data_IF_494079961949
#
_entry.id   IF_494079961949
#
_cell.length_a   1.000
_cell.length_b   1.000
_cell.length_c   1.000
_cell.angle_alpha   90.00
_cell.angle_beta   90.00
_cell.angle_gamma   90.00
#
_symmetry.space_group_name_H-M   'P 1'
#
loop_
_entity.id
_entity.type
_entity.pdbx_description
1 polymer ?
#
# COMPACT_ATOMS: atom_id res chain seq x y z
N UNK A 1 -39.97 -39.89 -23.23
CA UNK A 1 -40.11 -38.57 -23.93
C UNK A 1 -41.39 -37.71 -23.56
N UNK A 2 -41.75 -36.52 -23.62
CA UNK A 2 -40.68 -35.37 -24.45
C UNK A 2 -40.71 -34.31 -23.60
N UNK A 3 -39.61 -33.10 -24.11
CA UNK A 3 -39.07 -33.38 -25.51
C UNK A 3 -38.20 -31.66 -25.13
N UNK A 4 -38.08 -31.44 -25.85
CA UNK A 4 -37.38 -29.73 -26.45
C UNK A 4 -36.49 -29.52 -25.61
N UNK A 5 -34.90 -29.26 -26.41
CA UNK A 5 -34.89 -28.58 -27.69
C UNK A 5 -34.34 -26.81 -27.06
N UNK A 6 -33.06 -26.52 -27.29
CA UNK A 6 -32.40 -26.62 -28.72
C UNK A 6 -32.42 -24.95 -29.27
N UNK A 7 -31.32 -24.03 -29.00
CA UNK A 7 -30.87 -22.93 -29.88
C UNK A 7 -30.75 -21.80 -28.59
N UNK A 8 -30.69 -20.97 -28.36
CA UNK A 8 -28.90 -20.12 -29.48
C UNK A 8 -29.06 -19.08 -29.06
N UNK A 9 -27.74 -18.16 -29.35
CA UNK A 9 -27.21 -16.79 -28.55
C UNK A 9 -27.04 -16.19 -27.73
N UNK A 10 -25.69 -16.31 -27.10
CA UNK A 10 -24.43 -15.25 -28.65
C UNK A 10 -24.37 -13.99 -27.74
N UNK A 11 -23.10 -13.71 -27.12
CA UNK A 11 -23.15 -12.40 -26.07
C UNK A 11 -21.79 -12.83 -25.64
N UNK A 12 -21.01 -12.60 -26.59
CA UNK A 12 -19.42 -11.93 -26.06
C UNK A 12 -19.56 -10.43 -25.38
N UNK A 13 -18.95 -10.29 -24.28
CA UNK A 13 -18.80 -9.26 -23.63
C UNK A 13 -17.57 -9.10 -22.57
N UNK A 14 -16.55 -8.93 -22.50
CA UNK A 14 -15.33 -8.78 -22.01
C UNK A 14 -15.07 -8.76 -20.29
N UNK A 15 -14.55 -10.03 -20.26
CA UNK A 15 -13.59 -9.80 -19.02
C UNK A 15 -13.01 -9.10 -18.94
N UNK A 16 -13.22 -7.61 -18.32
CA UNK A 16 -12.67 -6.31 -18.11
C UNK A 16 -11.89 -6.42 -16.29
N UNK A 17 -11.09 -6.58 -16.18
CA UNK A 17 -10.58 -6.18 -14.82
C UNK A 17 -11.04 -5.31 -14.30
N UNK A 18 -11.24 -5.85 -12.93
CA UNK A 18 -12.17 -4.77 -12.00
C UNK A 18 -11.24 -4.50 -10.78
N UNK A 19 -10.23 -4.20 -11.17
CA UNK A 19 -9.24 -3.20 -10.05
C UNK A 19 -9.80 -1.63 -10.92
N UNK A 20 -11.25 -1.14 -10.24
CA UNK A 20 -11.78 0.20 -10.50
C UNK A 20 -12.56 0.01 -9.17
N UNK A 21 -12.33 0.35 -7.99
CA UNK A 21 -12.60 2.58 -8.11
C UNK A 21 -11.34 2.77 -6.85
N UNK A 22 -10.58 3.74 -7.94
CA UNK A 22 -9.84 4.88 -6.81
C UNK A 22 -11.43 5.48 -6.64
N UNK A 23 -11.39 6.42 -5.60
CA UNK A 23 -12.94 7.14 -5.34
C UNK A 23 -12.68 8.18 -6.32
N UNK A 24 -14.27 8.35 -7.09
CA UNK A 24 -13.74 9.00 -8.34
C UNK A 24 -13.13 10.22 -8.33
N UNK A 25 -13.21 10.71 -7.34
CA UNK A 25 -12.96 12.34 -7.22
C UNK A 25 -11.28 12.03 -7.33
N UNK A 26 -10.57 10.87 -7.14
CA UNK A 26 -9.22 10.55 -7.45
C UNK A 26 -8.45 9.98 -8.64
N UNK A 27 -9.38 9.69 -9.75
CA UNK A 27 -9.89 9.42 -11.00
C UNK A 27 -9.67 10.71 -11.27
N UNK A 28 -10.15 11.58 -11.06
CA UNK A 28 -9.98 12.72 -11.92
C UNK A 28 -8.98 13.95 -11.70
N UNK A 29 -8.62 14.13 -10.32
CA UNK A 29 -7.26 14.46 -9.89
C UNK A 29 -5.87 13.97 -11.24
N UNK A 30 -6.07 12.52 -11.60
CA UNK A 30 -5.14 12.00 -12.42
C UNK A 30 -5.15 12.08 -13.32
N UNK A 31 -6.41 12.36 -14.01
CA UNK A 31 -6.52 12.42 -15.55
C UNK A 31 -6.41 14.13 -15.70
N UNK A 32 -6.10 14.60 -15.05
CA UNK A 32 -6.11 16.33 -15.07
C UNK A 32 -4.68 16.87 -16.20
N UNK A 33 -4.87 17.19 -17.32
CA UNK A 33 -3.32 17.85 -18.10
C UNK A 33 -2.84 18.60 -17.28
N UNK A 34 -1.51 18.42 -17.36
CA UNK A 34 -0.20 18.68 -16.31
C UNK A 34 0.08 20.29 -17.00
N UNK A 35 0.11 21.52 -15.90
CA UNK A 35 0.32 22.69 -15.94
C UNK A 35 -0.75 23.82 -16.46
N UNK A 36 -2.47 23.30 -15.72
CA UNK A 36 -3.35 24.68 -16.11
C UNK A 36 -3.42 24.89 -14.22
N UNK A 37 -3.40 26.15 -13.84
CA UNK A 37 -3.97 26.77 -12.36
C UNK A 37 -4.95 26.19 -12.27
N UNK A 38 -5.25 25.63 -11.17
CA UNK A 38 -6.88 25.33 -10.75
C UNK A 38 -7.84 26.70 -9.84
N UNK A 39 -7.38 27.93 -10.73
CA UNK A 39 -8.84 28.87 -10.36
C UNK A 39 -10.17 28.07 -9.77
N UNK A 40 -10.37 27.52 -9.25
CA UNK A 40 -11.28 27.46 -7.60
C UNK A 40 -10.84 26.84 -6.48
N UNK A 41 -9.93 27.95 -5.38
CA UNK A 41 -9.32 26.93 -4.53
C UNK A 41 -10.65 26.88 -3.13
N UNK A 42 -12.03 27.27 -3.61
CA UNK A 42 -13.27 27.51 -2.35
C UNK A 42 -13.95 26.85 -3.36
N UNK A 43 -14.07 25.26 -3.02
CA UNK A 43 -15.66 24.83 -2.87
C UNK A 43 -15.41 23.02 -2.91
N UNK A 44 -14.73 22.82 -1.39
CA UNK A 44 -15.07 21.30 -0.95
C UNK A 44 -14.23 21.33 0.99
N UNK A 45 -15.31 20.89 1.20
CA UNK A 45 -14.63 20.72 2.62
C UNK A 45 -15.58 19.40 3.19
N UNK A 46 -15.51 17.96 3.17
CA UNK A 46 -16.56 16.89 3.38
C UNK A 46 -16.52 16.81 5.00
N UNK A 47 -17.28 16.24 5.73
CA UNK A 47 -17.61 15.96 6.92
C UNK A 47 -17.24 14.58 7.31
N UNK A 48 -15.83 15.15 7.97
CA UNK A 48 -15.19 13.52 8.57
C UNK A 48 -13.52 13.62 7.39
N UNK A 49 -13.16 14.54 6.97
CA UNK A 49 -12.24 14.64 6.20
C UNK A 49 -11.02 13.42 6.37
N UNK A 50 -10.93 12.50 5.46
CA UNK A 50 -10.02 11.67 5.10
C UNK A 50 -9.00 12.80 4.05
N UNK A 51 -7.36 12.70 4.64
CA UNK A 51 -6.63 14.03 4.16
C UNK A 51 -6.18 13.21 2.90
N UNK A 52 -6.96 13.41 1.88
CA UNK A 52 -6.30 13.39 0.53
C UNK A 52 -5.09 14.32 0.43
N UNK A 53 -3.91 13.77 0.19
CA UNK A 53 -2.34 14.21 -0.46
C UNK A 53 -3.01 15.51 -1.24
N UNK A 54 -1.80 16.75 -0.77
CA UNK A 54 -2.33 18.09 -1.45
C UNK A 54 -2.46 17.63 -3.13
N UNK A 55 -3.13 18.42 -4.17
CA UNK A 55 -3.26 18.03 -5.35
C UNK A 55 -1.89 18.07 -6.23
N UNK A 56 -1.15 18.79 -5.90
CA UNK A 56 0.25 19.45 -6.63
C UNK A 56 1.15 17.67 -6.28
N UNK A 57 0.98 16.93 -4.86
CA UNK A 57 1.94 16.04 -4.54
C UNK A 57 1.15 14.28 -5.62
N UNK A 58 -0.25 14.65 -5.77
CA UNK A 58 -0.71 13.85 -7.09
C UNK A 58 -0.07 13.73 -8.21
N UNK A 59 -0.35 15.11 -8.71
CA UNK A 59 -0.17 15.42 -10.20
C UNK A 59 1.38 15.19 -10.43
N UNK A 60 2.24 15.42 -9.22
CA UNK A 60 3.35 15.07 -9.58
C UNK A 60 4.12 13.45 -9.27
N UNK A 61 3.41 12.79 -9.21
CA UNK A 61 3.44 10.97 -9.02
C UNK A 61 4.09 10.96 -7.61
N UNK A 62 4.04 11.95 -6.31
CA UNK A 62 5.14 12.11 -5.92
C UNK A 62 5.44 10.49 -4.76
N UNK A 63 4.33 10.10 -4.78
CA UNK A 63 3.96 8.70 -3.92
C UNK A 63 5.26 7.65 -4.88
N UNK A 64 4.82 7.81 -6.36
CA UNK A 64 6.15 6.93 -7.42
C UNK A 64 6.95 7.17 -6.75
N UNK A 65 7.76 8.51 -7.09
CA UNK A 65 9.05 9.08 -6.91
C UNK A 65 9.29 8.78 -5.22
N UNK A 66 8.58 8.65 -4.37
CA UNK A 66 8.58 7.99 -2.62
C UNK A 66 9.55 6.44 -2.83
N UNK A 67 8.48 5.95 -3.51
CA UNK A 67 8.60 4.06 -3.75
C UNK A 67 10.01 3.92 -4.48
N UNK A 68 10.43 4.23 -5.93
CA UNK A 68 11.44 5.08 -6.09
C UNK A 68 12.74 4.88 -5.68
N UNK A 69 12.64 5.95 -4.73
CA UNK A 69 14.11 6.25 -3.96
C UNK A 69 14.22 5.12 -2.87
N UNK A 70 13.68 4.12 -2.63
CA UNK A 70 13.97 2.93 -2.12
C UNK A 70 14.80 1.85 -2.86
N UNK A 71 15.10 2.40 -3.74
CA UNK A 71 16.04 1.49 -4.90
C UNK A 71 17.46 1.40 -3.91
N UNK A 72 18.37 0.02 -3.99
CA UNK A 72 19.22 -0.25 -3.91
C UNK A 72 20.41 0.31 -4.32
N UNK A 73 20.40 0.94 -5.37
CA UNK A 73 21.14 1.76 -5.88
C UNK A 73 21.73 3.74 -5.06
N UNK A 74 20.60 3.82 -4.22
CA UNK A 74 20.47 4.88 -3.55
C UNK A 74 21.22 5.09 -1.99
N UNK A 75 21.94 5.96 -2.06
CA UNK A 75 22.42 5.68 -0.82
C UNK A 75 21.80 6.42 0.83
N UNK A 76 22.43 5.60 1.74
CA UNK A 76 21.74 5.91 2.84
C UNK A 76 21.17 7.30 3.36
N UNK A 77 21.65 8.14 3.17
CA UNK A 77 20.47 9.14 3.70
C UNK A 77 19.36 9.64 2.38
N UNK A 78 19.57 9.29 1.30
CA UNK A 78 18.11 8.90 0.30
C UNK A 78 17.16 7.90 0.75
N UNK A 79 17.54 6.79 1.04
CA UNK A 79 16.78 5.66 2.08
C UNK A 79 16.09 6.17 3.22
N UNK A 80 16.86 6.76 4.01
CA UNK A 80 16.69 6.83 5.38
C UNK A 80 15.04 8.25 5.16
N UNK A 81 15.67 9.33 4.15
CA UNK A 81 14.34 10.55 3.58
C UNK A 81 13.19 10.28 2.91
N UNK A 82 13.64 8.94 2.31
CA UNK A 82 12.39 8.08 1.86
C UNK A 82 11.60 7.45 2.98
N UNK A 83 11.94 6.96 3.25
CA UNK A 83 11.63 5.75 4.36
C UNK A 83 10.54 6.66 5.25
N UNK A 84 11.22 7.51 5.95
CA UNK A 84 10.74 8.90 6.59
C UNK A 84 9.14 9.19 6.03
N UNK A 85 9.70 10.30 4.91
CA UNK A 85 8.54 10.64 3.84
C UNK A 85 7.47 9.70 3.73
N UNK A 86 7.45 8.32 3.48
CA UNK A 86 6.57 7.41 3.62
C UNK A 86 6.17 6.83 4.81
N UNK A 87 6.73 6.51 5.84
CA UNK A 87 6.06 7.23 7.26
C UNK A 87 4.94 8.25 7.81
N UNK A 88 5.99 9.62 7.26
CA UNK A 88 4.70 10.66 7.65
C UNK A 88 3.69 10.78 6.85
N UNK A 89 3.73 10.20 5.56
CA UNK A 89 2.35 10.22 4.60
C UNK A 89 1.64 9.43 5.08
N UNK A 90 1.99 8.07 5.52
CA UNK A 90 1.15 7.27 5.73
C UNK A 90 0.30 7.16 6.73
N UNK A 91 1.09 7.87 7.92
CA UNK A 91 0.92 7.32 9.69
C UNK A 91 -0.55 8.35 9.86
N UNK A 92 -1.54 6.86 10.20
CA UNK A 92 -3.12 7.45 10.55
C UNK A 92 -3.55 8.26 8.72
N UNK A 93 -2.87 8.12 7.75
CA UNK A 93 -3.92 8.38 6.72
C UNK A 93 -4.31 7.10 5.44
N UNK A 94 -5.41 6.65 5.28
CA UNK A 94 -5.76 5.70 4.85
C UNK A 94 -5.50 6.27 3.18
N UNK A 95 -6.24 7.26 2.80
CA UNK A 95 -5.40 7.30 1.23
C UNK A 95 -3.86 7.46 0.69
N UNK A 96 -3.18 8.12 1.66
CA UNK A 96 -1.65 8.24 1.15
C UNK A 96 -1.39 6.09 1.56
N UNK A 97 -2.00 5.72 2.55
CA UNK A 97 -1.70 4.07 2.39
C UNK A 97 -2.07 3.55 1.02
N UNK A 98 -3.69 4.03 0.55
CA UNK A 98 -4.04 3.58 -0.66
C UNK A 98 -3.25 3.67 -1.54
N UNK A 99 -2.70 4.97 -1.82
CA UNK A 99 -1.57 5.93 -2.74
C UNK A 99 -0.73 4.41 -2.63
N UNK A 100 -0.08 4.53 -2.06
CA UNK A 100 1.54 3.72 -2.04
C UNK A 100 1.09 2.16 -2.59
N UNK A 101 -0.28 1.83 -1.96
CA UNK A 101 -0.61 0.16 -2.88
C UNK A 101 -0.64 0.34 -4.08
N UNK A 102 -1.06 2.03 -4.79
CA UNK A 102 -1.42 2.06 -6.49
C UNK A 102 0.41 2.26 -7.10
N UNK A 103 0.93 2.78 -5.88
CA UNK A 103 2.24 3.45 -6.72
C UNK A 103 3.23 2.11 -6.48
N UNK A 104 2.98 0.93 -5.22
CA UNK A 104 3.83 -0.35 -5.38
C UNK A 104 3.24 -1.37 -6.20
N UNK A 105 2.51 -1.25 -7.21
CA UNK A 105 1.97 -2.07 -7.95
C UNK A 105 2.70 -3.65 -8.15
N UNK A 106 3.70 -3.41 -8.05
CA UNK A 106 4.97 -4.79 -8.37
C UNK A 106 5.23 -5.29 -7.17
N UNK A 107 5.68 -4.42 -5.96
CA UNK A 107 5.41 -4.69 -4.63
C UNK A 107 7.24 -4.26 -4.52
N UNK A 108 7.80 -4.05 -5.67
CA UNK A 108 9.19 -3.28 -5.15
C UNK A 108 9.74 -2.45 -3.90
N UNK A 109 8.32 -1.60 -3.82
CA UNK A 109 8.51 -0.92 -2.81
C UNK A 109 8.12 -1.52 -1.06
N UNK A 110 7.53 -2.13 -1.03
CA UNK A 110 6.88 -3.33 -0.44
C UNK A 110 7.93 -3.79 -0.02
N UNK A 111 8.87 -4.57 -1.08
CA UNK A 111 10.34 -5.32 -0.64
C UNK A 111 11.51 -4.67 -0.07
N UNK A 112 11.79 -3.22 -0.79
CA UNK A 112 12.50 -2.61 -0.53
C UNK A 112 12.90 -2.02 1.01
N UNK A 113 10.95 -1.54 1.60
CA UNK A 113 11.10 -1.44 3.45
C UNK A 113 11.69 -2.58 3.91
N UNK A 114 11.19 -4.07 3.49
CA UNK A 114 11.43 -4.78 4.22
C UNK A 114 12.90 -5.09 4.01
N UNK A 115 13.23 -4.79 3.00
CA UNK A 115 15.22 -5.36 3.25
C UNK A 115 15.68 -4.32 3.82
N UNK A 116 15.39 -2.95 4.30
CA UNK A 116 15.94 -1.47 4.72
C UNK A 116 15.77 -2.05 5.93
N UNK A 117 14.58 -2.47 6.31
CA UNK A 117 14.23 -2.54 7.55
C UNK A 117 15.45 -3.93 8.18
N UNK A 118 15.79 -4.53 8.26
CA UNK A 118 17.38 -5.54 8.31
C UNK A 118 18.78 -5.27 7.50
N UNK A 119 18.27 -4.03 6.92
CA UNK A 119 19.88 -3.47 6.46
C UNK A 119 21.06 -3.50 7.50
N UNK A 120 21.81 -4.68 7.44
CA UNK A 120 22.90 -4.70 8.44
C UNK A 120 23.47 -3.00 9.04
N UNK A 121 23.90 -2.14 8.06
CA UNK A 121 24.98 -0.85 8.35
C UNK A 121 24.36 0.51 8.87
N UNK A 122 22.89 0.39 9.41
CA UNK A 122 22.46 1.79 9.61
C UNK A 122 21.21 1.34 10.36
N UNK A 123 21.04 1.49 11.57
CA UNK A 123 20.00 1.18 13.13
C UNK A 123 18.76 2.87 12.83
N UNK A 124 19.16 3.52 12.22
CA UNK A 124 18.16 4.21 11.94
C UNK A 124 17.35 4.01 10.71
N UNK A 125 17.69 3.69 9.79
CA UNK A 125 17.19 3.26 8.30
C UNK A 125 16.51 2.17 9.08
N UNK A 126 16.80 1.04 9.94
CA UNK A 126 16.12 0.17 10.26
C UNK A 126 15.35 -0.02 10.47
N UNK A 127 15.29 1.21 11.65
CA UNK A 127 14.34 1.43 13.07
C UNK A 127 13.21 2.48 11.87
N UNK A 128 13.19 2.89 11.56
CA UNK A 128 12.18 3.97 10.28
C UNK A 128 11.79 3.26 9.16
N UNK A 129 12.62 2.29 9.15
CA UNK A 129 12.17 1.57 8.20
C UNK A 129 10.80 0.47 8.20
N UNK A 130 10.87 0.12 9.68
CA UNK A 130 10.03 -0.85 10.38
C UNK A 130 8.46 0.01 10.98
N UNK A 131 9.20 1.67 10.85
CA UNK A 131 7.66 2.25 11.65
C UNK A 131 7.08 2.82 10.04
N UNK A 132 7.72 2.61 8.81
CA UNK A 132 7.25 2.84 7.78
C UNK A 132 6.54 1.49 7.24
N UNK A 133 6.98 0.57 7.69
CA UNK A 133 5.93 -0.95 7.64
C UNK A 133 4.81 -0.50 7.87
N UNK A 134 4.66 -0.49 9.74
CA UNK A 134 3.61 0.06 10.41
C UNK A 134 2.31 1.08 9.72
N UNK A 135 3.59 2.19 9.36
CA UNK A 135 2.23 3.33 8.80
C UNK A 135 1.40 2.62 7.50
N UNK A 136 2.60 1.86 6.52
CA UNK A 136 1.46 1.65 4.98
C UNK A 136 0.50 0.92 5.37
N UNK A 137 0.82 -0.10 6.48
CA UNK A 137 -0.30 -1.45 6.62
C UNK A 137 -1.17 -1.09 7.42
N UNK A 138 -0.93 0.04 8.08
CA UNK A 138 -1.74 0.48 9.19
C UNK A 138 -3.45 0.09 8.54
N UNK A 139 -4.16 0.67 7.63
CA UNK A 139 -5.12 0.14 7.66
C UNK A 139 -5.41 -0.62 5.89
N UNK A 140 -4.41 -0.78 5.16
CA UNK A 140 -4.56 -1.80 3.90
C UNK A 140 -3.81 -2.97 3.70
N UNK A 141 -5.03 -3.70 3.57
CA UNK A 141 -4.83 -5.09 3.16
C UNK A 141 -3.99 -5.22 2.35
N UNK A 142 -3.87 -4.63 1.05
CA UNK A 142 -3.25 -4.65 -0.02
C UNK A 142 -1.57 -4.68 0.18
N UNK A 143 -0.96 -4.17 0.89
CA UNK A 143 0.57 -3.05 1.34
C UNK A 143 0.71 -4.26 2.38
N UNK A 144 0.07 -4.70 3.15
CA UNK A 144 -0.13 -5.85 4.37
C UNK A 144 0.46 -7.32 3.81
N UNK A 145 -0.26 -7.61 2.11
CA UNK A 145 -0.32 -8.78 1.71
C UNK A 145 1.22 -8.92 0.70
N UNK A 146 1.52 -7.61 0.45
CA UNK A 146 2.93 -7.57 -0.21
C UNK A 146 4.24 -7.24 0.59
N UNK A 147 3.80 -6.82 1.90
CA UNK A 147 5.25 -7.40 3.29
C UNK A 147 5.23 -8.48 3.44
N UNK A 148 4.25 -9.23 3.41
CA UNK A 148 4.28 -10.43 3.80
C UNK A 148 5.25 -11.19 2.51
N UNK A 149 4.46 -10.72 1.33
CA UNK A 149 4.76 -11.63 0.57
C UNK A 149 6.46 -11.36 0.09
N UNK A 150 6.95 -10.38 0.37
CA UNK A 150 8.47 -10.39 0.51
C UNK A 150 9.42 -10.46 1.87
N UNK A 151 8.46 -11.54 2.59
CA UNK A 151 9.18 -11.85 4.01
C UNK A 151 9.25 -10.93 5.17
N UNK A 152 8.22 -10.01 5.29
CA UNK A 152 8.43 -9.24 6.18
C UNK A 152 8.28 -9.67 7.37
N UNK A 153 7.28 -10.47 8.01
CA UNK A 153 7.23 -11.05 8.97
C UNK A 153 8.21 -11.93 9.54
N UNK A 154 9.43 -12.49 8.78
CA UNK A 154 10.77 -13.16 9.30
C UNK A 154 11.70 -12.19 9.51
N UNK A 155 11.70 -10.81 8.53
CA UNK A 155 12.40 -9.51 9.43
C UNK A 155 12.17 -8.69 10.05
N UNK A 156 11.07 -8.95 10.59
CA UNK A 156 10.49 -7.88 11.75
C UNK A 156 10.63 -9.20 13.33
N UNK A 157 10.26 -10.06 12.60
CA UNK A 157 10.84 -11.07 14.18
C UNK A 157 12.36 -10.87 14.31
N UNK A 158 13.06 -11.33 12.97
CA UNK A 158 14.94 -10.66 13.26
C UNK A 158 14.72 -9.09 14.45
N UNK A 159 14.21 -8.43 14.19
CA UNK A 159 14.43 -7.12 14.75
C UNK A 159 14.26 -7.47 16.33
N UNK A 160 13.02 -8.30 16.61
CA UNK A 160 12.61 -8.47 17.87
C UNK A 160 13.34 -8.85 18.53
N UNK A 161 14.10 -9.71 18.00
CA UNK A 161 15.10 -10.58 18.65
C UNK A 161 16.85 -9.83 19.05
N UNK A 162 16.87 -8.84 17.94
CA UNK A 162 18.08 -8.01 18.46
C UNK A 162 18.09 -7.03 19.58
N UNK A 163 19.51 -7.41 20.32
CA UNK A 163 19.60 -6.47 22.04
C UNK A 163 19.46 -5.11 21.45
N UNK A 164 18.62 -4.22 20.33
CA UNK A 164 18.25 -2.83 20.75
C UNK A 164 17.04 -2.68 20.86
N UNK A 165 16.74 -1.81 21.90
CA UNK A 165 15.05 -1.48 22.28
C UNK A 165 14.30 -1.05 21.06
N UNK A 166 15.24 -0.09 20.34
CA UNK A 166 14.24 0.92 19.44
C UNK A 166 13.94 -0.30 18.44
N UNK A 167 14.61 -0.84 18.05
CA UNK A 167 14.48 -2.05 16.89
C UNK A 167 13.39 -3.07 17.54
N UNK A 168 13.25 -3.68 18.29
CA UNK A 168 12.40 -4.31 19.28
C UNK A 168 10.67 -3.82 19.31
N UNK A 169 11.04 -2.71 19.88
CA UNK A 169 9.59 -1.80 19.54
C UNK A 169 9.49 -1.47 18.57
N UNK A 170 9.86 -0.89 17.46
CA UNK A 170 9.69 -0.72 15.86
C UNK A 170 9.15 -1.93 15.22
N UNK A 171 10.64 -3.12 15.46
CA UNK A 171 9.63 -4.51 14.95
C UNK A 171 8.26 -5.10 15.53
N UNK A 172 8.20 -5.00 16.59
CA UNK A 172 6.81 -5.46 17.40
C UNK A 172 5.37 -4.48 16.63
N UNK A 173 5.85 -3.15 16.62
CA UNK A 173 4.16 -2.12 16.19
C UNK A 173 4.04 -2.18 14.86
N UNK A 174 5.33 -2.94 13.82
CA UNK A 174 5.56 -3.07 12.33
C UNK A 174 4.31 -4.46 12.42
N UNK A 175 4.51 -5.21 13.30
CA UNK A 175 4.09 -6.85 13.31
C UNK A 175 2.54 -6.86 13.61
N UNK A 176 2.44 -5.99 14.42
CA UNK A 176 1.06 -5.72 15.30
C UNK A 176 0.27 -5.07 13.66
N UNK A 177 0.45 -4.38 13.15
CA UNK A 177 -0.37 -3.72 12.12
C UNK A 177 -0.11 -4.56 10.94
N UNK A 178 0.46 -5.45 10.92
CA UNK A 178 0.99 -6.86 9.95
C UNK A 178 0.04 -7.50 10.20
N UNK A 179 -0.57 -8.21 11.41
CA UNK A 179 -0.90 -9.24 11.55
C UNK A 179 -2.56 -8.91 12.08
N UNK A 180 -2.66 -7.67 11.54
CA UNK A 180 -4.17 -7.07 12.56
C UNK A 180 -4.87 -7.10 10.57
N UNK A 181 -5.49 -7.97 10.60
CA UNK A 181 -6.18 -7.88 9.51
C UNK A 181 -7.80 -7.09 10.03
N UNK A 182 -8.53 -6.12 9.37
CA UNK A 182 -9.69 -5.37 9.70
C UNK A 182 -10.74 -6.05 8.74
N UNK A 183 -12.20 -6.99 9.46
CA UNK A 183 -12.73 -7.79 8.96
C UNK A 183 -14.10 -7.36 7.89
N UNK A 184 -14.03 -6.05 7.15
CA UNK A 184 -14.21 -4.70 6.04
C UNK A 184 -13.91 -6.01 5.01
N UNK A 185 -13.39 -7.03 4.98
CA UNK A 185 -12.43 -8.17 4.03
C UNK A 185 -13.63 -8.98 3.85
N UNK A 186 -14.21 -9.28 2.77
CA UNK A 186 -15.23 -10.08 2.85
C UNK A 186 -14.62 -11.64 2.68
N UNK A 187 -15.34 -12.70 3.48
CA UNK A 187 -14.76 -13.92 3.78
C UNK A 187 -14.17 -14.92 3.13
N UNK A 188 -12.86 -14.47 3.45
CA UNK A 188 -12.01 -15.35 2.13
C UNK A 188 -12.28 -17.30 2.41
N UNK A 189 -13.25 -17.93 2.18
CA UNK A 189 -13.82 -19.02 2.24
C UNK A 189 -12.65 -19.84 1.81
N UNK A 190 -12.05 -20.76 2.78
CA UNK A 190 -11.11 -21.83 2.25
C UNK A 190 -12.06 -23.33 1.66
N UNK A 191 -11.58 -23.40 0.72
CA UNK A 191 -11.15 -24.66 0.30
C UNK A 191 -13.00 -25.49 0.01
N UNK A 192 -13.64 -25.47 -1.09
CA UNK A 192 -14.61 -26.86 -1.58
C UNK A 192 -13.44 -28.15 -0.83
N UNK A 193 -14.53 -28.92 0.01
CA UNK A 193 -13.99 -30.33 0.06
C UNK A 193 -15.56 -30.75 0.60
N UNK A 194 -16.06 -31.63 0.09
CA UNK A 194 -16.09 -32.53 -1.04
C UNK A 194 -17.16 -33.50 -0.48
N UNK A 195 -17.45 -34.54 -1.19
CA UNK A 195 -18.14 -35.67 -1.11
C UNK A 195 -19.71 -35.86 -0.55
N UNK A 196 -20.93 -36.18 -1.17
CA UNK A 196 -20.93 -37.01 -2.00
C UNK A 196 -22.94 -36.82 -2.18
#
# INVERSE_FOLDING_TARGET
RPGGGGGGGGGGGHAGHQLKQIPAHFEALMEAPVGQPMAQENAWKPPGAALVPPAIFLEAGGMRVLVDMLDEEQGDSCHLQAVTALFEACANDVSSQVLFAHADEDGRGSAALVRLAVSGGNLDIQNMASQAIAAVCGSCNDNRDRVVKAGGVSALLSLIKCPNPQLQEGGANALANLIKRSEDAPPSTPGASGRE
#
